data_IF_468596789239
#
_entry.id   IF_468596789239
#
_cell.length_a   1.000
_cell.length_b   1.000
_cell.length_c   1.000
_cell.angle_alpha   90.00
_cell.angle_beta   90.00
_cell.angle_gamma   90.00
#
_symmetry.space_group_name_H-M   'P 1'
#
loop_
_entity.id
_entity.type
_entity.pdbx_description
1 polymer ?
#
# COMPACT_ATOMS: atom_id res chain seq x y z
N UNK A 1 3.65 5.48 -9.46
CA UNK A 1 3.50 5.53 -8.62
C UNK A 1 4.89 5.40 -7.89
N UNK A 2 5.18 6.32 -6.92
CA UNK A 2 6.40 5.93 -6.09
C UNK A 2 6.71 4.79 -4.84
N UNK A 3 7.37 4.08 -4.49
CA UNK A 3 7.12 2.89 -3.57
C UNK A 3 8.34 3.67 -2.62
N UNK A 4 8.46 3.21 -1.20
CA UNK A 4 9.30 2.88 -0.53
C UNK A 4 10.03 1.30 0.48
N UNK A 5 10.61 1.15 1.22
CA UNK A 5 10.91 -0.13 1.57
C UNK A 5 9.19 -0.58 2.72
N UNK A 6 8.60 -1.36 2.51
CA UNK A 6 7.71 -1.55 4.06
C UNK A 6 8.12 -1.48 5.21
N UNK A 7 7.04 -1.22 5.87
CA UNK A 7 7.32 -1.16 7.27
C UNK A 7 6.22 -1.70 8.53
N UNK A 8 6.85 -2.21 9.40
CA UNK A 8 5.76 -2.53 10.61
C UNK A 8 5.11 -4.10 9.72
N UNK A 9 3.82 -3.92 10.06
CA UNK A 9 3.51 -5.47 9.64
C UNK A 9 2.90 -5.52 7.98
N UNK A 10 2.75 -4.06 7.28
CA UNK A 10 3.23 -4.52 5.88
C UNK A 10 4.36 -5.24 5.44
N UNK A 11 4.97 -5.11 5.80
CA UNK A 11 6.45 -5.99 5.55
C UNK A 11 6.16 -7.27 5.54
N UNK A 12 5.08 -7.99 6.26
CA UNK A 12 4.97 -9.35 6.18
C UNK A 12 4.36 -9.72 5.21
N UNK A 13 3.78 -8.90 4.21
CA UNK A 13 2.75 -8.94 3.07
C UNK A 13 3.40 -8.89 2.16
N UNK A 14 4.70 -8.00 1.91
CA UNK A 14 5.16 -7.63 0.60
C UNK A 14 6.43 -6.76 1.38
N UNK A 15 7.55 -6.96 0.78
CA UNK A 15 8.75 -6.15 0.85
C UNK A 15 8.71 -4.53 0.68
N UNK A 16 7.57 -4.24 0.13
CA UNK A 16 8.01 -2.66 -0.76
C UNK A 16 6.15 -2.32 -0.27
N UNK A 17 6.21 -0.84 -0.57
CA UNK A 17 4.74 0.01 0.00
C UNK A 17 4.47 1.21 -0.99
N UNK A 18 3.80 1.59 -1.02
CA UNK A 18 3.53 2.33 -1.42
C UNK A 18 3.93 3.93 -0.63
N UNK A 19 4.54 4.91 -1.22
CA UNK A 19 4.89 6.53 -0.25
C UNK A 19 3.46 7.22 -0.48
N UNK A 20 3.41 7.06 1.21
CA UNK A 20 1.95 7.24 1.69
C UNK A 20 2.35 8.92 2.32
N UNK A 21 1.67 9.96 2.06
CA UNK A 21 1.75 11.29 2.23
C UNK A 21 0.74 11.36 3.17
N UNK A 22 1.35 12.71 4.17
CA UNK A 22 0.50 13.34 4.74
C UNK A 22 -0.57 14.13 4.35
N UNK A 23 -1.50 14.53 4.85
CA UNK A 23 -2.77 15.67 4.17
C UNK A 23 -1.98 16.92 4.00
N UNK A 24 -0.78 16.85 4.47
CA UNK A 24 -0.09 18.97 4.53
C UNK A 24 0.92 18.41 3.23
N UNK A 25 1.79 17.39 3.36
CA UNK A 25 2.38 17.00 2.21
C UNK A 25 2.03 16.78 0.75
N UNK A 26 0.71 17.39 0.57
CA UNK A 26 -0.22 17.06 -0.88
C UNK A 26 0.98 17.99 -1.44
N UNK A 27 0.54 19.56 -1.05
CA UNK A 27 0.41 20.85 -1.48
C UNK A 27 1.78 20.56 -1.97
N UNK A 28 3.02 20.46 -1.31
CA UNK A 28 4.22 20.63 -1.54
C UNK A 28 4.92 19.51 -2.90
N UNK A 29 3.93 18.31 -2.60
CA UNK A 29 4.63 17.04 -3.59
C UNK A 29 3.87 17.61 -4.86
N UNK A 30 3.02 18.50 -5.10
CA UNK A 30 2.57 19.25 -6.07
C UNK A 30 2.61 19.49 -6.97
N UNK A 31 3.91 20.97 -5.81
CA UNK A 31 4.52 22.18 -6.44
C UNK A 31 5.63 21.63 -7.16
N UNK A 32 5.78 21.76 -8.74
CA UNK A 32 6.79 21.21 -9.46
C UNK A 32 8.06 22.15 -9.56
N UNK A 33 8.06 23.15 -9.55
CA UNK A 33 9.39 24.12 -9.24
C UNK A 33 10.22 24.28 -7.66
N UNK A 34 9.81 23.55 -7.09
CA UNK A 34 10.52 23.59 -5.34
C UNK A 34 11.51 22.27 -5.43
N UNK A 35 11.25 21.72 -6.56
CA UNK A 35 12.89 20.57 -6.23
C UNK A 35 11.81 19.52 -5.50
N UNK A 36 12.06 18.56 -5.48
CA UNK A 36 11.75 17.04 -4.64
C UNK A 36 11.86 17.63 -3.03
N UNK A 37 10.51 17.64 -2.01
CA UNK A 37 10.74 18.43 -0.61
C UNK A 37 11.72 16.92 -0.16
N UNK A 38 12.68 17.57 1.07
CA UNK A 38 13.45 17.05 1.57
C UNK A 38 12.92 15.83 2.82
N UNK A 39 12.05 16.04 2.85
CA UNK A 39 11.05 14.88 3.71
C UNK A 39 10.84 13.09 2.84
N UNK A 40 10.97 13.64 1.59
CA UNK A 40 10.95 12.37 0.59
C UNK A 40 11.95 11.71 0.65
N UNK A 41 13.45 11.72 1.46
CA UNK A 41 14.15 10.94 1.59
C UNK A 41 14.60 10.72 2.85
N UNK A 42 13.88 11.10 3.81
CA UNK A 42 13.77 11.20 5.52
C UNK A 42 13.15 9.45 6.01
N UNK A 43 13.68 9.32 6.72
CA UNK A 43 12.83 8.08 7.54
C UNK A 43 11.88 8.53 8.15
N UNK A 44 10.54 7.70 7.25
CA UNK A 44 9.04 8.43 7.57
C UNK A 44 8.93 7.18 8.79
N UNK A 45 7.25 7.83 10.01
CA UNK A 45 6.80 7.02 10.45
C UNK A 45 6.72 5.75 9.85
N UNK A 46 5.98 4.61 10.62
CA UNK A 46 5.39 3.43 10.10
C UNK A 46 3.78 3.80 9.96
N UNK A 47 3.08 3.84 8.93
CA UNK A 47 1.88 4.15 8.53
C UNK A 47 0.84 3.32 9.57
N UNK A 48 0.15 4.78 9.71
CA UNK A 48 -1.56 3.78 10.75
C UNK A 48 -2.48 3.34 9.32
N UNK A 49 -2.16 1.74 9.52
CA UNK A 49 -2.54 1.32 8.30
C UNK A 49 -3.74 0.21 8.63
N UNK A 50 -4.78 -0.58 8.46
CA UNK A 50 -5.44 -1.72 8.84
C UNK A 50 -5.50 -2.42 7.49
N UNK A 51 -5.06 -3.96 7.34
CA UNK A 51 -4.71 -4.68 6.69
C UNK A 51 -5.85 -6.06 6.99
N UNK A 52 -6.54 -6.75 6.10
CA UNK A 52 -7.54 -7.61 6.06
C UNK A 52 -6.94 -8.82 4.58
N UNK A 53 -7.48 -10.08 4.75
CA UNK A 53 -7.39 -10.96 3.54
C UNK A 53 -8.41 -10.35 2.94
N UNK A 54 -8.76 -10.63 1.57
CA UNK A 54 -9.87 -10.52 0.61
C UNK A 54 -9.85 -12.08 -0.53
N UNK A 55 -11.09 -11.70 -0.69
CA UNK A 55 -11.02 -13.36 -2.09
C UNK A 55 -10.42 -12.94 -3.66
N UNK A 56 -9.45 -14.19 -3.86
CA UNK A 56 -8.39 -14.44 -4.75
C UNK A 56 -9.59 -13.58 -6.24
N UNK A 57 -10.73 -13.45 -6.39
CA UNK A 57 -11.58 -12.80 -7.12
C UNK A 57 -10.78 -11.83 -7.77
N UNK A 58 -9.72 -11.17 -6.94
CA UNK A 58 -9.38 -9.69 -7.28
C UNK A 58 -8.45 -9.80 -7.81
N UNK A 59 -7.88 -10.87 -8.44
CA UNK A 59 -6.76 -11.62 -8.98
C UNK A 59 -6.77 -11.28 -10.74
N UNK A 60 -8.24 -11.37 -10.70
CA UNK A 60 -8.96 -10.83 -12.54
C UNK A 60 -8.94 -9.59 -12.16
N UNK A 61 -8.53 -8.82 -13.19
CA UNK A 61 -8.99 -7.78 -13.61
C UNK A 61 -10.19 -7.60 -14.87
N UNK A 62 -10.99 -8.65 -14.48
CA UNK A 62 -12.57 -8.90 -15.22
C UNK A 62 -13.58 -8.43 -13.90
N UNK A 63 -12.93 -8.23 -12.63
CA UNK A 63 -13.98 -8.79 -11.62
C UNK A 63 -13.94 -7.23 -11.34
N UNK A 64 -15.30 -6.20 -11.04
CA UNK A 64 -15.44 -4.92 -10.84
C UNK A 64 -16.58 -4.95 -10.13
N UNK A 65 -16.67 -5.25 -8.85
CA UNK A 65 -17.83 -5.05 -7.89
C UNK A 65 -17.44 -4.69 -6.45
N UNK A 66 -18.20 -4.40 -5.71
CA UNK A 66 -17.55 -3.99 -3.87
C UNK A 66 -17.61 -5.34 -3.36
N UNK A 67 -17.24 -6.29 -3.41
CA UNK A 67 -17.45 -7.37 -2.82
C UNK A 67 -15.87 -7.71 -2.73
N UNK A 68 -14.88 -7.40 -3.91
CA UNK A 68 -13.64 -7.47 -4.17
C UNK A 68 -12.95 -7.22 -2.51
N UNK A 69 -13.36 -6.15 -2.16
CA UNK A 69 -12.23 -5.54 -1.11
C UNK A 69 -13.05 -5.81 0.35
N UNK A 70 -14.32 -6.84 0.22
CA UNK A 70 -14.70 -6.95 1.37
C UNK A 70 -13.97 -8.01 2.72
N UNK A 71 -13.34 -8.02 3.78
CA UNK A 71 -12.61 -9.20 4.24
C UNK A 71 -13.50 -10.51 4.25
N UNK A 72 -12.26 -11.55 4.30
CA UNK A 72 -12.59 -12.70 4.35
C UNK A 72 -12.18 -13.57 5.71
N UNK A 73 -12.61 -14.45 6.02
CA UNK A 73 -12.19 -15.09 7.15
C UNK A 73 -10.86 -16.17 6.69
N UNK A 74 -9.54 -15.81 7.06
CA UNK A 74 -8.47 -16.48 6.29
C UNK A 74 -8.64 -17.75 6.23
N UNK A 75 -9.04 -18.73 5.18
CA UNK A 75 -9.01 -19.85 5.36
C UNK A 75 -7.44 -20.50 4.75
N UNK A 76 -7.08 -21.11 4.86
CA UNK A 76 -5.28 -21.46 4.50
C UNK A 76 -5.11 -21.73 3.07
N UNK A 77 -3.65 -21.54 2.99
CA UNK A 77 -2.89 -21.81 1.79
C UNK A 77 -3.15 -20.90 0.25
N UNK A 78 -2.55 -19.99 0.12
CA UNK A 78 -1.64 -20.07 -1.00
C UNK A 78 -0.48 -20.34 -1.00
N UNK A 79 0.06 -21.51 -0.94
CA UNK A 79 0.66 -22.42 -0.95
C UNK A 79 0.67 -22.68 -2.67
N UNK A 80 0.22 -21.85 -3.50
CA UNK A 80 0.78 -22.28 -5.23
C UNK A 80 1.30 -21.43 -5.58
N UNK A 81 1.74 -20.32 -5.91
CA UNK A 81 2.34 -19.52 -7.16
C UNK A 81 3.74 -18.67 -6.57
N UNK A 82 4.49 -19.77 -6.75
CA UNK A 82 6.07 -19.94 -6.94
C UNK A 82 6.48 -20.81 -7.24
#
# INVERSE_FOLDING_TARGET
MVTTQAQGKLATIHHRMPLLLDADETEEWLELDAGLPAWVTSTRREPEVEMYAVSPRVNSVRNNDPDLVRPIDAVEDQQRLF
#
